data_IF_261049348502
#
_entry.id   IF_261049348502
#
_cell.length_a   1.000
_cell.length_b   1.000
_cell.length_c   1.000
_cell.angle_alpha   90.00
_cell.angle_beta   90.00
_cell.angle_gamma   90.00
#
_symmetry.space_group_name_H-M   'P 1'
#
loop_
_entity.id
_entity.type
_entity.pdbx_description
1 polymer ?
#
# COMPACT_ATOMS: atom_id res chain seq x y z
N UNK A 1 57.16 27.76 21.56
CA UNK A 1 56.65 27.45 21.10
C UNK A 1 55.39 27.38 21.74
N UNK A 2 54.28 28.12 20.77
CA UNK A 2 53.35 28.67 22.44
C UNK A 2 52.11 27.69 21.30
N UNK A 3 51.36 27.01 22.29
CA UNK A 3 50.10 25.79 22.40
C UNK A 3 49.04 26.67 21.99
N UNK A 4 48.64 26.94 20.91
CA UNK A 4 47.07 27.50 20.97
C UNK A 4 45.96 26.51 21.06
N UNK A 5 45.70 26.57 22.45
CA UNK A 5 43.94 25.68 22.29
C UNK A 5 42.96 26.03 21.25
N UNK A 6 42.37 25.01 20.74
CA UNK A 6 41.46 25.38 20.43
C UNK A 6 40.26 25.67 20.89
N UNK A 7 39.51 27.30 20.34
CA UNK A 7 38.29 27.52 20.61
C UNK A 7 37.09 26.71 21.00
N UNK A 8 36.53 26.42 21.87
CA UNK A 8 34.98 25.53 21.92
C UNK A 8 33.94 25.97 21.13
N UNK A 9 33.43 25.66 20.19
CA UNK A 9 32.53 26.60 19.68
C UNK A 9 31.23 26.32 20.54
N UNK A 10 30.10 27.23 20.83
CA UNK A 10 29.27 27.14 21.74
C UNK A 10 28.06 26.01 21.05
N UNK A 11 27.88 25.32 21.75
CA UNK A 11 26.81 24.62 21.45
C UNK A 11 25.17 25.20 20.95
N UNK A 12 24.66 24.36 20.41
CA UNK A 12 23.44 25.44 19.55
C UNK A 12 22.03 25.25 20.51
N UNK A 13 21.94 25.80 20.69
CA UNK A 13 20.34 25.32 21.87
C UNK A 13 19.96 24.19 20.94
N UNK A 14 19.62 23.29 22.20
CA UNK A 14 18.23 22.17 22.02
C UNK A 14 17.19 22.77 21.76
N UNK A 15 16.70 22.27 20.33
CA UNK A 15 15.63 22.68 20.22
C UNK A 15 14.82 21.25 20.33
N UNK A 16 14.11 21.82 21.43
CA UNK A 16 12.44 21.33 22.11
C UNK A 16 11.79 20.29 20.74
N UNK A 17 12.29 18.74 20.07
CA UNK A 17 11.82 17.96 19.20
C UNK A 17 10.49 17.79 19.74
N UNK A 18 9.39 18.52 19.16
CA UNK A 18 8.08 17.94 19.12
C UNK A 18 7.58 16.74 19.41
N UNK A 19 6.45 16.45 20.56
CA UNK A 19 6.29 14.83 20.32
C UNK A 19 6.19 14.26 19.22
N UNK A 20 5.68 15.09 17.62
CA UNK A 20 4.91 14.68 16.61
C UNK A 20 6.11 14.71 15.55
N UNK A 21 7.33 14.83 16.49
CA UNK A 21 8.29 14.53 15.13
C UNK A 21 9.17 13.45 15.61
N UNK A 22 8.31 12.28 16.77
CA UNK A 22 8.56 11.06 16.74
C UNK A 22 8.28 10.07 15.89
N UNK A 23 7.08 10.73 15.26
CA UNK A 23 5.99 9.93 14.71
C UNK A 23 6.83 9.42 13.24
N UNK A 24 6.83 7.90 12.97
CA UNK A 24 7.64 7.69 11.69
C UNK A 24 7.60 8.10 10.32
N UNK A 25 5.75 7.89 10.36
CA UNK A 25 5.72 8.69 9.30
C UNK A 25 5.96 10.65 8.89
N UNK A 26 5.91 11.54 9.82
CA UNK A 26 6.31 12.67 9.85
C UNK A 26 8.03 12.40 9.66
N UNK A 27 8.99 11.19 9.99
CA UNK A 27 10.48 11.42 9.57
C UNK A 27 10.22 11.18 7.99
N UNK A 28 9.62 9.96 7.52
CA UNK A 28 9.15 9.93 6.08
C UNK A 28 9.03 10.87 5.11
N UNK A 29 7.98 11.60 5.06
CA UNK A 29 7.46 12.96 4.94
C UNK A 29 8.55 14.19 4.70
N UNK A 30 9.83 14.49 6.13
CA UNK A 30 10.36 15.31 5.91
C UNK A 30 11.91 14.55 4.92
N UNK A 31 12.16 13.22 4.86
CA UNK A 31 12.97 12.43 4.09
C UNK A 31 12.92 12.99 2.43
N UNK A 32 11.60 12.98 2.20
CA UNK A 32 11.08 12.75 0.46
C UNK A 32 10.56 14.05 -0.17
N UNK A 33 11.38 13.88 -0.94
CA UNK A 33 11.55 15.36 -1.84
C UNK A 33 10.77 15.51 -3.45
N UNK A 34 10.66 16.57 -3.44
CA UNK A 34 9.87 16.40 -4.97
C UNK A 34 8.70 15.67 -5.14
N UNK A 35 8.44 15.31 -6.40
CA UNK A 35 7.20 14.29 -7.01
C UNK A 35 6.92 13.49 -5.77
N UNK A 36 7.70 12.72 -4.85
CA UNK A 36 7.38 11.66 -3.66
C UNK A 36 6.88 12.59 -2.95
N UNK A 37 7.38 13.37 -2.23
CA UNK A 37 6.78 14.26 -1.50
C UNK A 37 5.50 14.57 -1.71
N UNK A 38 5.09 15.13 -2.71
CA UNK A 38 3.79 15.03 -3.25
C UNK A 38 2.80 13.87 -3.30
N UNK A 39 3.33 12.50 -3.73
CA UNK A 39 2.56 11.26 -3.53
C UNK A 39 2.27 10.92 -2.30
N UNK A 40 3.20 10.96 -1.49
CA UNK A 40 3.17 10.70 -0.25
C UNK A 40 1.99 11.61 0.72
N UNK A 41 2.31 12.59 0.58
CA UNK A 41 1.11 13.33 0.84
C UNK A 41 -0.51 13.23 0.50
N UNK A 42 -0.33 13.80 -0.54
CA UNK A 42 -1.82 13.40 -1.30
C UNK A 42 -2.37 11.86 -1.14
N UNK A 43 -1.08 11.04 -0.76
CA UNK A 43 -1.92 9.32 -0.76
C UNK A 43 -2.16 9.21 1.18
N UNK A 44 -1.39 10.22 1.64
CA UNK A 44 -1.86 10.34 3.32
C UNK A 44 -3.06 10.80 3.41
N UNK A 45 -3.05 11.99 3.07
CA UNK A 45 -4.42 13.20 2.54
C UNK A 45 -5.77 12.17 2.46
N UNK A 46 -5.64 11.34 0.76
CA UNK A 46 -6.69 10.42 0.58
C UNK A 46 -7.53 9.56 1.46
N UNK A 47 -6.39 8.75 2.03
CA UNK A 47 -6.40 7.53 2.45
C UNK A 47 -6.60 7.95 4.11
N UNK A 48 -6.37 8.87 4.39
CA UNK A 48 -7.13 9.84 5.81
C UNK A 48 -8.20 10.12 6.21
N UNK A 49 -9.11 11.01 4.51
CA UNK A 49 -10.03 10.91 4.84
C UNK A 49 -11.02 9.90 4.65
N UNK A 50 -10.55 8.95 3.48
CA UNK A 50 -11.03 7.55 3.81
C UNK A 50 -11.21 6.64 5.13
N UNK A 51 -10.65 6.76 6.00
CA UNK A 51 -10.44 6.29 7.48
C UNK A 51 -11.55 7.25 7.97
N UNK A 52 -11.27 8.75 8.02
CA UNK A 52 -12.08 9.53 8.67
C UNK A 52 -13.81 9.27 8.44
N UNK A 53 -14.46 9.07 6.71
CA UNK A 53 -15.56 9.01 6.50
C UNK A 53 -15.72 7.73 6.82
N UNK A 54 -15.13 6.55 6.49
CA UNK A 54 -15.65 5.28 7.05
C UNK A 54 -15.73 5.04 8.80
N UNK A 55 -14.92 5.92 9.95
CA UNK A 55 -15.38 5.53 11.47
C UNK A 55 -16.53 6.76 11.49
N UNK A 56 -16.60 8.20 10.96
CA UNK A 56 -17.28 8.75 11.08
C UNK A 56 -18.74 8.55 10.48
N UNK A 57 -18.77 7.62 9.60
CA UNK A 57 -19.66 7.19 8.85
C UNK A 57 -21.36 7.52 9.35
N UNK A 58 -21.57 6.75 10.52
CA UNK A 58 -22.78 7.34 11.37
C UNK A 58 -23.21 8.79 11.89
N UNK A 59 -22.19 9.77 11.69
CA UNK A 59 -22.53 11.33 11.86
C UNK A 59 -22.50 11.65 10.70
N UNK A 60 -21.66 11.48 9.54
CA UNK A 60 -21.12 12.12 8.38
C UNK A 60 -23.07 12.05 7.27
N UNK A 61 -23.02 10.64 7.46
CA UNK A 61 -24.56 10.35 6.41
C UNK A 61 -25.41 10.85 6.94
N UNK A 62 -26.50 11.42 6.16
CA UNK A 62 -27.96 11.98 6.34
C UNK A 62 -28.51 10.97 6.72
N UNK A 63 -28.37 9.95 5.88
CA UNK A 63 -29.57 8.43 6.60
C UNK A 63 -28.89 7.53 6.80
N UNK A 64 -29.55 6.26 7.38
CA UNK A 64 -28.93 4.83 7.25
C UNK A 64 -28.52 4.00 6.00
N UNK A 65 -27.81 3.43 6.40
CA UNK A 65 -27.02 3.06 5.03
C UNK A 65 -28.56 1.41 4.14
N UNK A 66 -29.63 1.62 5.09
CA UNK A 66 -30.78 0.67 4.66
C UNK A 66 -32.12 1.51 4.46
N UNK A 67 -31.66 3.06 5.17
CA UNK A 67 -33.21 3.70 5.41
C UNK A 67 -33.44 3.93 3.89
N UNK A 68 -34.92 3.99 4.20
CA UNK A 68 -35.92 4.46 2.77
C UNK A 68 -36.98 5.17 3.09
N UNK A 69 -36.77 5.63 4.59
CA UNK A 69 -38.25 6.89 4.76
C UNK A 69 -37.65 7.57 5.13
N UNK A 70 -38.07 8.71 5.15
CA UNK A 70 -37.23 10.16 5.86
C UNK A 70 -38.94 11.06 6.54
N UNK A 71 -38.77 12.21 7.75
CA UNK A 71 -39.72 12.67 7.78
C UNK A 71 -41.29 12.82 6.86
N UNK A 72 -40.35 13.26 5.58
CA UNK A 72 -42.01 13.47 4.85
C UNK A 72 -42.35 12.36 4.15
N UNK A 73 -42.12 11.27 4.67
CA UNK A 73 -42.64 9.59 3.74
C UNK A 73 -41.35 8.37 3.52
N UNK A 74 -41.52 7.81 1.97
CA UNK A 74 -40.62 7.37 1.42
C UNK A 74 -39.90 8.09 0.43
N UNK A 75 -38.55 7.56 0.26
CA UNK A 75 -37.64 8.00 -0.11
C UNK A 75 -38.34 7.62 -1.95
N UNK A 76 -38.22 8.32 -3.13
CA UNK A 76 -38.38 8.28 -4.35
C UNK A 76 -37.69 7.34 -4.73
N UNK A 77 -37.97 6.42 -6.11
CA UNK A 77 -37.02 5.49 -7.05
C UNK A 77 -36.16 6.84 -8.10
N UNK A 78 -34.94 6.27 -7.93
CA UNK A 78 -34.47 7.19 -9.33
C UNK A 78 -34.25 9.28 -9.28
N UNK A 79 -34.97 9.38 -7.87
CA UNK A 79 -35.16 10.80 -7.21
C UNK A 79 -33.58 11.27 -8.35
N UNK A 80 -33.38 12.76 -8.61
CA UNK A 80 -32.50 13.31 -9.10
C UNK A 80 -31.69 14.24 -7.87
N UNK A 81 -30.95 14.68 -7.85
CA UNK A 81 -30.00 15.41 -7.15
C UNK A 81 -30.55 16.37 -6.52
N UNK A 82 -30.84 16.72 -5.06
CA UNK A 82 -31.67 17.16 -4.44
C UNK A 82 -31.32 18.04 -2.85
N UNK A 83 -31.87 19.04 -2.46
CA UNK A 83 -31.34 19.42 -1.13
C UNK A 83 -31.72 18.36 -0.06
N UNK A 84 -33.21 17.28 -0.03
CA UNK A 84 -33.24 16.05 0.80
C UNK A 84 -32.04 15.21 0.59
N UNK A 85 -31.94 14.79 -0.80
CA UNK A 85 -30.77 13.83 -1.48
C UNK A 85 -29.73 14.68 -2.39
N UNK A 86 -28.39 15.20 -1.62
CA UNK A 86 -27.60 15.76 -2.21
C UNK A 86 -26.61 14.87 -3.53
N UNK A 87 -27.16 13.53 -3.33
CA UNK A 87 -26.41 12.63 -4.82
C UNK A 87 -27.92 11.96 -5.30
N UNK A 88 -28.84 12.62 -5.08
CA UNK A 88 -30.45 11.51 -5.43
C UNK A 88 -30.30 10.19 -4.88
N UNK A 89 -31.29 9.35 -5.23
CA UNK A 89 -31.39 8.28 -4.87
C UNK A 89 -31.22 7.05 -6.30
N UNK A 90 -31.09 5.98 -5.31
CA UNK A 90 -31.11 5.01 -6.35
C UNK A 90 -32.60 3.77 -6.60
N UNK A 91 -32.46 3.07 -7.49
CA UNK A 91 -33.39 2.26 -7.88
C UNK A 91 -34.76 2.16 -6.93
N UNK A 92 -33.57 1.41 -5.96
CA UNK A 92 -34.19 0.96 -4.53
C UNK A 92 -34.62 2.06 -3.77
N UNK A 93 -34.58 3.27 -4.32
CA UNK A 93 -35.15 4.48 -2.77
C UNK A 93 -33.43 4.56 -2.12
N UNK A 94 -33.08 4.36 -2.36
CA UNK A 94 -31.63 4.25 -1.37
C UNK A 94 -31.00 5.70 -1.38
N UNK A 95 -30.51 6.72 -0.31
CA UNK A 95 -29.86 7.92 -0.62
C UNK A 95 -28.41 7.66 -0.71
N UNK A 96 -28.06 7.76 -1.98
CA UNK A 96 -26.83 7.61 -2.61
C UNK A 96 -25.18 8.14 -1.81
N UNK A 97 -25.72 9.37 -1.62
CA UNK A 97 -25.04 10.15 -0.34
C UNK A 97 -23.93 9.30 0.63
N UNK A 98 -25.50 8.86 1.08
CA UNK A 98 -25.42 8.07 3.14
C UNK A 98 -24.70 6.75 2.74
N UNK A 99 -25.38 5.69 1.22
CA UNK A 99 -24.48 4.68 1.01
C UNK A 99 -22.96 4.85 0.36
N UNK A 100 -22.35 6.30 -0.03
CA UNK A 100 -21.29 6.20 -0.24
C UNK A 100 -20.32 6.33 0.93
N UNK A 101 -21.21 6.98 1.53
CA UNK A 101 -20.53 7.10 3.17
C UNK A 101 -20.13 5.54 3.64
N UNK A 102 -21.33 4.91 4.14
CA UNK A 102 -21.77 3.93 4.96
C UNK A 102 -20.77 2.75 4.01
N UNK A 103 -20.30 2.49 3.01
CA UNK A 103 -19.63 1.70 1.71
C UNK A 103 -18.02 1.97 2.56
N UNK A 104 -17.50 3.24 2.83
CA UNK A 104 -16.19 3.20 3.09
C UNK A 104 -16.24 2.78 4.44
N UNK A 105 -17.41 2.70 5.87
CA UNK A 105 -17.19 1.69 6.21
C UNK A 105 -17.08 0.22 6.30
N UNK A 106 -18.04 -0.20 5.29
CA UNK A 106 -17.45 -1.77 5.12
C UNK A 106 -16.44 -1.78 4.47
N UNK A 107 -16.08 -1.21 3.55
CA UNK A 107 -14.76 -1.69 2.47
C UNK A 107 -13.56 -1.48 3.49
N UNK A 108 -13.39 -0.43 5.00
CA UNK A 108 -12.46 -0.20 5.42
C UNK A 108 -12.52 -1.56 6.69
N UNK A 109 -13.61 -1.85 6.68
CA UNK A 109 -13.77 -3.20 8.13
C UNK A 109 -13.05 -4.36 7.54
N UNK A 110 -13.88 -4.49 5.85
CA UNK A 110 -13.81 -6.08 5.42
C UNK A 110 -11.80 -5.79 5.23
N UNK A 111 -11.58 -4.79 4.56
CA UNK A 111 -10.11 -4.94 3.95
C UNK A 111 -9.10 -4.96 5.40
N UNK A 112 -9.47 -4.43 6.59
CA UNK A 112 -8.64 -4.46 7.79
C UNK A 112 -8.45 -5.98 8.27
N UNK A 113 -9.99 -6.34 8.27
CA UNK A 113 -9.97 -7.81 8.73
C UNK A 113 -9.27 -8.71 8.09
N UNK A 114 -9.90 -8.96 6.45
CA UNK A 114 -9.11 -9.66 5.86
C UNK A 114 -7.23 -9.57 5.71
N UNK A 115 -7.16 -8.43 5.64
CA UNK A 115 -5.53 -8.27 5.38
C UNK A 115 -4.92 -8.63 6.65
N UNK A 116 -5.35 -8.04 8.03
CA UNK A 116 -4.99 -8.57 9.51
C UNK A 116 -4.82 -10.01 9.05
N UNK A 117 -5.86 -10.86 9.07
CA UNK A 117 -6.13 -12.30 8.52
C UNK A 117 -5.15 -12.93 8.09
N UNK A 118 -4.54 -12.45 6.93
CA UNK A 118 -4.00 -12.91 5.95
C UNK A 118 -2.27 -12.82 6.12
N UNK A 119 -2.45 -11.83 7.05
CA UNK A 119 -0.71 -11.68 7.59
C UNK A 119 -0.32 -12.50 8.55
N UNK A 120 -1.55 -12.74 9.12
CA UNK A 120 -1.20 -13.42 10.63
C UNK A 120 -1.24 -15.10 10.20
N UNK A 121 -2.35 -15.56 9.39
CA UNK A 121 -1.96 -17.17 8.54
C UNK A 121 -0.78 -17.55 8.06
N UNK A 122 -0.60 -16.26 6.88
CA UNK A 122 0.62 -16.24 6.32
C UNK A 122 2.41 -16.29 6.53
N UNK A 123 2.32 -15.28 7.61
CA UNK A 123 3.57 -14.90 8.71
C UNK A 123 3.57 -16.33 9.35
N UNK A 124 2.60 -16.78 10.18
CA UNK A 124 2.87 -18.11 11.20
C UNK A 124 3.20 -19.60 9.69
N UNK A 125 2.74 -19.76 8.83
CA UNK A 125 2.45 -20.27 8.10
C UNK A 125 4.30 -20.20 7.22
N UNK A 126 4.22 -19.39 6.85
CA UNK A 126 5.90 -18.79 6.13
C UNK A 126 6.89 -18.70 6.57
N UNK A 127 6.77 -18.44 8.33
CA UNK A 127 7.79 -18.61 9.38
C UNK A 127 8.12 -20.66 9.64
N UNK A 128 6.63 -20.54 9.99
CA UNK A 128 7.29 -22.51 9.63
C UNK A 128 8.07 -23.14 9.24
N UNK A 129 7.41 -22.99 7.73
CA UNK A 129 7.56 -23.55 6.46
C UNK A 129 9.06 -23.49 6.10
N UNK A 130 9.42 -22.04 6.37
CA UNK A 130 11.21 -21.85 6.11
C UNK A 130 12.13 -22.08 7.17
N UNK A 131 11.68 -22.19 8.35
CA UNK A 131 12.62 -22.94 9.27
C UNK A 131 12.46 -24.23 9.45
N UNK A 132 11.44 -25.00 9.37
CA UNK A 132 11.49 -25.97 9.52
C UNK A 132 12.00 -26.82 8.09
N UNK A 133 11.56 -26.63 7.03
CA UNK A 133 11.98 -27.20 5.46
C UNK A 133 10.99 -28.45 5.76
N UNK A 134 11.79 -28.96 5.28
CA UNK A 134 11.23 -30.79 4.84
C UNK A 134 10.01 -30.91 4.37
N UNK A 135 9.00 -31.82 4.70
CA UNK A 135 8.08 -32.42 3.89
C UNK A 135 6.60 -31.50 4.18
N UNK A 136 6.82 -31.08 5.46
CA UNK A 136 6.04 -29.71 5.87
C UNK A 136 6.15 -28.41 4.62
N UNK A 137 7.07 -28.40 4.71
CA UNK A 137 7.47 -27.07 3.86
C UNK A 137 6.95 -27.83 2.25
N UNK A 138 7.04 -28.64 1.93
CA UNK A 138 6.93 -28.86 0.19
C UNK A 138 5.79 -28.77 0.19
N UNK A 139 4.48 -29.69 1.68
CA UNK A 139 2.96 -29.74 1.58
C UNK A 139 2.70 -28.44 1.20
N UNK A 140 2.50 -27.25 2.35
CA UNK A 140 2.59 -25.92 2.16
C UNK A 140 2.68 -25.17 0.88
N UNK A 141 3.99 -25.16 0.25
CA UNK A 141 4.56 -24.83 -0.82
C UNK A 141 3.34 -25.32 -1.96
N UNK A 142 3.24 -26.46 -1.87
CA UNK A 142 1.86 -26.84 -3.12
C UNK A 142 0.18 -26.30 -3.08
N UNK A 143 0.52 -26.43 -1.51
CA UNK A 143 -1.26 -26.03 -1.08
C UNK A 143 -1.13 -24.43 -1.61
N UNK A 144 -0.19 -23.67 -1.27
CA UNK A 144 -0.36 -22.30 -1.69
C UNK A 144 0.00 -21.56 -2.98
N UNK A 145 0.60 -22.45 -3.99
CA UNK A 145 0.87 -22.27 -5.09
C UNK A 145 -0.84 -23.28 -5.93
N UNK A 146 -1.29 -24.30 -5.00
CA UNK A 146 -2.65 -24.58 -5.46
C UNK A 146 -3.52 -23.24 -5.78
N UNK A 147 -3.79 -22.77 -4.49
CA UNK A 147 -4.62 -21.20 -4.37
C UNK A 147 -4.46 -20.25 -4.92
N UNK A 148 -2.45 -20.00 -5.36
CA UNK A 148 -2.51 -18.48 -6.45
C UNK A 148 -2.36 -19.27 -7.77
N UNK A 149 -2.75 -20.15 -8.03
CA UNK A 149 -2.99 -20.70 -9.28
C UNK A 149 -4.51 -20.41 -9.62
N UNK A 150 -5.39 -20.21 -8.75
CA UNK A 150 -6.35 -19.71 -9.29
C UNK A 150 -6.94 -17.97 -9.58
N UNK A 151 -7.06 -17.71 -10.55
CA UNK A 151 -7.47 -15.81 -10.44
C UNK A 151 -8.44 -15.72 -9.63
N UNK A 152 -7.95 -14.69 -9.04
CA UNK A 152 -8.06 -13.93 -7.44
C UNK A 152 -9.37 -13.90 -7.10
N UNK A 153 -10.01 -12.92 -8.43
CA UNK A 153 -11.60 -12.84 -8.28
C UNK A 153 -12.37 -14.20 -8.66
N UNK A 154 -12.31 -15.06 -9.13
CA UNK A 154 -12.93 -16.40 -9.12
C UNK A 154 -12.45 -16.91 -7.72
N UNK A 155 -11.58 -17.20 -7.63
CA UNK A 155 -11.62 -17.99 -6.26
C UNK A 155 -12.10 -17.32 -4.86
N UNK A 156 -11.85 -15.86 -4.82
CA UNK A 156 -13.00 -14.89 -4.07
C UNK A 156 -14.54 -15.28 -4.11
N UNK A 157 -14.97 -15.59 -5.27
CA UNK A 157 -16.47 -15.50 -5.34
C UNK A 157 -16.37 -17.18 -5.35
N UNK A 158 -15.97 -18.13 -5.54
CA UNK A 158 -15.59 -19.30 -4.95
C UNK A 158 -16.28 -19.68 -3.65
N UNK A 159 -15.26 -19.31 -2.92
CA UNK A 159 -15.25 -18.83 -1.49
C UNK A 159 -16.36 -18.18 -0.66
N UNK A 160 -16.40 -16.93 -1.61
CA UNK A 160 -18.08 -16.81 -0.61
C UNK A 160 -19.31 -16.86 -1.12
N UNK A 161 -19.67 -17.47 -2.16
CA UNK A 161 -20.58 -18.36 -1.95
C UNK A 161 -20.44 -19.97 -1.45
N UNK A 162 -19.43 -20.50 -0.84
CA UNK A 162 -19.13 -21.65 -0.25
C UNK A 162 -19.32 -21.28 1.51
N UNK A 163 -18.91 -20.33 1.61
CA UNK A 163 -18.73 -19.35 3.15
C UNK A 163 -20.53 -19.40 3.52
N UNK A 164 -21.01 -18.47 2.80
CA UNK A 164 -22.13 -17.92 3.10
C UNK A 164 -23.62 -19.01 2.86
N UNK A 165 -23.02 -20.17 2.34
CA UNK A 165 -23.98 -20.76 1.88
C UNK A 165 -24.97 -20.60 0.95
N UNK A 166 -24.94 -19.38 0.07
CA UNK A 166 -25.98 -19.02 -0.61
C UNK A 166 -26.91 -18.03 0.41
N UNK A 167 -26.83 -17.99 1.57
CA UNK A 167 -27.73 -16.94 2.43
C UNK A 167 -26.96 -15.66 2.59
N UNK A 168 -27.72 -15.15 2.48
CA UNK A 168 -27.45 -13.50 2.51
C UNK A 168 -27.97 -13.00 4.26
N UNK A 169 -27.43 -13.38 5.32
CA UNK A 169 -27.38 -12.58 6.64
C UNK A 169 -26.70 -11.53 6.75
N UNK A 170 -26.77 -10.37 7.82
CA UNK A 170 -26.19 -9.16 8.51
C UNK A 170 -24.66 -9.38 8.16
N UNK A 171 -24.51 -10.53 9.14
CA UNK A 171 -23.08 -11.19 9.32
C UNK A 171 -22.50 -11.87 8.14
N UNK A 172 -23.52 -12.43 7.90
CA UNK A 172 -23.02 -13.84 6.66
C UNK A 172 -22.29 -13.05 5.42
N UNK A 173 -23.03 -11.74 4.63
CA UNK A 173 -21.89 -11.49 3.59
C UNK A 173 -20.93 -10.44 3.77
N UNK A 174 -20.51 -9.53 5.13
CA UNK A 174 -19.11 -9.11 5.37
C UNK A 174 -18.14 -10.23 5.72
N UNK A 175 -18.81 -11.37 6.62
CA UNK A 175 -17.71 -12.23 6.87
C UNK A 175 -17.44 -12.66 6.19
N UNK A 176 -18.45 -13.46 4.97
CA UNK A 176 -17.86 -14.39 4.04
C UNK A 176 -16.83 -13.67 3.29
N UNK A 177 -17.01 -12.12 2.74
CA UNK A 177 -16.09 -11.40 2.23
C UNK A 177 -14.62 -11.28 2.42
N UNK A 178 -14.74 -10.65 3.90
CA UNK A 178 -13.66 -10.83 4.29
C UNK A 178 -12.93 -12.11 4.69
N UNK A 179 -13.55 -13.57 5.15
CA UNK A 179 -12.59 -14.60 5.26
C UNK A 179 -11.79 -15.00 3.20
N UNK A 180 -13.41 -14.37 2.60
CA UNK A 180 -12.62 -15.09 1.20
C UNK A 180 -11.61 -14.67 0.63
N UNK A 181 -11.38 -12.46 0.79
CA UNK A 181 -10.25 -12.05 0.55
C UNK A 181 -9.00 -12.84 1.32
N UNK A 182 -9.14 -13.25 2.96
CA UNK A 182 -8.22 -13.68 3.76
C UNK A 182 -7.34 -14.72 2.59
N UNK A 183 -8.40 -15.65 2.54
CA UNK A 183 -7.83 -17.06 1.94
C UNK A 183 -7.26 -16.85 0.73
N UNK A 184 -7.13 -15.99 -0.41
CA UNK A 184 -6.97 -15.42 -1.16
C UNK A 184 -5.55 -15.07 -1.27
N UNK A 185 -4.99 -13.90 -0.10
CA UNK A 185 -4.08 -13.68 0.11
C UNK A 185 -3.00 -13.97 1.15
N UNK A 186 -3.50 -15.35 1.47
CA UNK A 186 -2.73 -16.00 2.33
C UNK A 186 -1.22 -16.39 1.23
N UNK A 187 -1.43 -16.83 0.54
CA UNK A 187 -0.05 -17.41 -0.06
C UNK A 187 1.02 -16.03 -0.67
N UNK A 188 0.55 -15.11 -0.36
CA UNK A 188 1.39 -13.48 -0.65
C UNK A 188 2.28 -13.91 0.62
N UNK A 189 1.93 -13.67 1.12
CA UNK A 189 2.28 -13.20 2.65
C UNK A 189 3.19 -14.67 2.64
N UNK A 190 2.63 -15.81 2.79
CA UNK A 190 3.55 -16.96 3.33
C UNK A 190 4.57 -16.96 2.08
N UNK A 191 4.88 -16.96 0.75
CA UNK A 191 5.94 -16.75 0.14
C UNK A 191 6.56 -15.87 0.42
N UNK A 192 6.38 -14.58 0.78
CA UNK A 192 7.86 -13.39 0.82
C UNK A 192 8.33 -13.58 2.58
N UNK A 193 7.51 -14.64 3.23
CA UNK A 193 8.04 -14.43 4.95
C UNK A 193 8.95 -15.57 4.72
N UNK A 194 8.20 -16.55 4.23
CA UNK A 194 9.21 -18.18 3.54
C UNK A 194 10.85 -17.87 3.39
N UNK A 195 10.59 -17.06 1.96
CA UNK A 195 11.46 -16.22 1.47
C UNK A 195 12.61 -15.72 2.55
N UNK A 196 12.32 -15.02 3.14
CA UNK A 196 13.03 -13.92 4.26
C UNK A 196 13.65 -14.81 5.01
N UNK A 197 13.20 -16.21 5.79
CA UNK A 197 12.60 -17.27 6.62
C UNK A 197 13.42 -17.85 6.35
N UNK A 198 13.99 -18.43 4.97
CA UNK A 198 15.31 -19.12 4.55
C UNK A 198 16.83 -18.61 4.31
N UNK A 199 16.36 -16.98 3.75
CA UNK A 199 17.82 -16.12 3.90
C UNK A 199 18.11 -16.25 5.38
N UNK A 200 17.22 -15.90 6.00
CA UNK A 200 17.29 -15.17 7.48
C UNK A 200 18.21 -16.79 7.96
N UNK A 201 17.80 -17.35 8.32
CA UNK A 201 18.24 -18.81 8.88
C UNK A 201 19.43 -19.29 8.94
N UNK A 202 20.00 -19.23 7.44
CA UNK A 202 21.51 -19.14 7.30
C UNK A 202 22.14 -18.09 8.04
N UNK A 203 22.48 -17.21 8.12
CA UNK A 203 22.74 -15.61 8.97
C UNK A 203 23.86 -16.21 10.12
N UNK A 204 24.89 -15.68 9.67
CA UNK A 204 25.99 -16.24 11.09
C UNK A 204 25.46 -16.14 12.46
N UNK A 205 25.00 -15.05 12.47
CA UNK A 205 24.21 -14.42 14.00
C UNK A 205 23.10 -15.68 14.79
N UNK A 206 22.56 -15.97 13.50
CA UNK A 206 21.65 -17.16 13.79
C UNK A 206 22.42 -18.90 14.30
N UNK A 207 23.37 -19.00 13.43
CA UNK A 207 23.89 -20.25 13.68
C UNK A 207 24.61 -20.30 14.78
N UNK A 208 25.57 -18.91 15.92
CA UNK A 208 25.78 -18.56 16.88
C UNK A 208 25.06 -18.67 17.80
N UNK A 209 23.88 -18.38 17.59
CA UNK A 209 22.34 -18.58 18.79
C UNK A 209 22.32 -19.71 18.85
N UNK A 210 22.44 -20.63 18.00
CA UNK A 210 22.04 -22.60 18.14
C UNK A 210 23.60 -23.34 19.04
N UNK A 211 24.38 -22.62 18.71
CA UNK A 211 25.30 -23.14 19.07
C UNK A 211 25.24 -22.60 20.67
N UNK A 212 24.96 -21.40 21.27
CA UNK A 212 24.85 -21.26 22.41
C UNK A 212 23.81 -21.61 23.12
N UNK A 213 23.35 -22.75 22.43
CA UNK A 213 21.73 -23.95 22.42
C UNK A 213 20.69 -23.24 22.95
N UNK A 214 20.32 -21.77 22.10
CA UNK A 214 19.07 -20.98 22.07
C UNK A 214 18.01 -22.10 21.43
N UNK A 215 16.81 -22.22 21.98
CA UNK A 215 15.46 -22.96 21.39
C UNK A 215 15.48 -22.69 20.34
N UNK A 216 14.70 -23.78 18.96
CA UNK A 216 13.64 -23.11 17.89
C UNK A 216 13.02 -22.05 18.45
N UNK A 217 12.16 -21.91 18.99
CA UNK A 217 11.16 -20.74 19.62
C UNK A 217 11.96 -19.84 20.02
N UNK A 218 12.94 -19.84 20.64
CA UNK A 218 13.07 -18.17 20.56
C UNK A 218 13.90 -17.59 19.24
N UNK A 219 14.71 -18.68 18.70
CA UNK A 219 15.09 -18.35 17.42
C UNK A 219 14.31 -17.72 16.54
N UNK A 220 13.46 -18.23 16.54
CA UNK A 220 12.09 -17.73 15.34
C UNK A 220 11.39 -16.56 15.81
N UNK A 221 11.03 -16.38 17.00
CA UNK A 221 10.18 -15.40 17.60
C UNK A 221 11.42 -13.97 18.10
N UNK A 222 12.44 -14.56 18.49
CA UNK A 222 13.30 -13.22 18.27
C UNK A 222 14.07 -12.95 17.39
N UNK A 223 15.04 -13.72 16.58
CA UNK A 223 15.99 -13.20 15.46
C UNK A 223 15.13 -13.11 13.94
N UNK A 224 14.51 -14.65 14.16
CA UNK A 224 13.68 -14.58 12.34
C UNK A 224 12.55 -13.51 12.11
N UNK A 225 11.18 -14.20 13.04
CA UNK A 225 10.10 -12.79 12.53
C UNK A 225 10.60 -11.82 12.64
N UNK A 226 11.19 -10.93 14.07
CA UNK A 226 11.79 -9.78 13.64
C UNK A 226 12.31 -8.90 12.51
N UNK A 227 13.15 -10.26 11.80
CA UNK A 227 13.67 -9.52 10.74
C UNK A 227 13.13 -9.78 9.72
N UNK A 228 12.44 -10.92 9.11
CA UNK A 228 11.44 -11.55 8.36
C UNK A 228 10.20 -10.30 7.54
N UNK A 229 9.67 -9.54 8.58
CA UNK A 229 8.54 -9.13 8.95
C UNK A 229 8.80 -7.45 8.28
N UNK A 230 9.92 -6.66 7.86
CA UNK A 230 10.47 -5.68 7.45
C UNK A 230 9.74 -4.97 6.36
N UNK A 231 9.85 -6.42 5.56
CA UNK A 231 8.82 -5.98 4.36
C UNK A 231 7.22 -5.82 4.49
N UNK A 232 6.61 -6.48 5.24
CA UNK A 232 5.32 -6.67 5.65
C UNK A 232 4.57 -5.06 5.41
N UNK A 233 4.81 -3.89 6.11
CA UNK A 233 4.13 -2.50 5.81
C UNK A 233 4.25 -2.63 4.39
N UNK A 234 5.32 -2.76 3.30
CA UNK A 234 5.05 -2.70 1.85
C UNK A 234 3.47 -3.68 1.44
N UNK A 235 3.88 -4.97 1.59
CA UNK A 235 2.77 -5.70 1.34
C UNK A 235 1.75 -5.37 1.78
N UNK A 236 1.49 -5.01 3.03
CA UNK A 236 -0.15 -4.63 3.61
C UNK A 236 -0.68 -4.10 2.47
N UNK A 237 0.05 -2.00 2.18
CA UNK A 237 -0.56 -1.17 1.47
C UNK A 237 -1.10 -1.89 0.33
N UNK A 238 -0.03 -2.60 -0.62
CA UNK A 238 -0.32 -3.30 -1.85
C UNK A 238 -1.76 -4.13 -2.12
N UNK A 239 -1.59 -4.80 -0.64
CA UNK A 239 -3.34 -5.81 -0.52
C UNK A 239 -4.28 -5.19 -0.12
N UNK A 240 -3.77 -4.27 0.69
CA UNK A 240 -5.41 -3.30 1.08
C UNK A 240 -6.23 -2.83 0.01
N UNK A 241 -4.92 -2.27 -0.84
CA UNK A 241 -5.40 -1.79 -2.31
C UNK A 241 -6.06 -2.84 -3.05
N UNK A 242 -5.60 -4.04 -3.27
CA UNK A 242 -6.41 -5.00 -3.88
C UNK A 242 -7.40 -5.51 -3.33
N UNK A 243 -7.47 -5.46 -2.38
CA UNK A 243 -8.42 -5.99 -1.45
C UNK A 243 -9.91 -4.89 -1.53
N UNK A 244 -9.55 -3.59 -1.63
CA UNK A 244 -10.76 -2.93 -1.84
C UNK A 244 -11.10 -3.13 -3.50
N UNK A 245 -10.23 -3.90 -4.35
CA UNK A 245 -10.93 -3.24 -5.44
C UNK A 245 -11.34 -5.07 -5.64
N UNK A 246 -11.08 -5.89 -5.10
CA UNK A 246 -11.36 -7.43 -4.90
C UNK A 246 -12.99 -7.49 -4.22
N UNK A 247 -13.11 -6.82 -3.05
CA UNK A 247 -14.44 -6.88 -2.52
C UNK A 247 -15.21 -5.94 -3.29
N UNK A 248 -15.33 -4.78 -4.22
CA UNK A 248 -15.77 -3.92 -5.24
C UNK A 248 -16.08 -5.16 -5.98
N UNK A 249 -15.56 -5.84 -6.93
CA UNK A 249 -15.20 -6.86 -7.67
C UNK A 249 -16.30 -7.76 -7.08
N UNK A 250 -16.32 -8.30 -5.96
CA UNK A 250 -17.29 -9.65 -6.01
C UNK A 250 -18.60 -8.52 -5.57
N UNK A 251 -19.03 -7.58 -5.37
CA UNK A 251 -20.06 -6.75 -5.35
C UNK A 251 -20.35 -6.06 -6.51
N UNK A 252 -19.50 -5.82 -7.70
CA UNK A 252 -19.74 -5.65 -8.67
C UNK A 252 -20.88 -6.91 -10.00
N UNK A 253 -20.28 -8.09 -9.48
CA UNK A 253 -20.53 -9.47 -9.82
C UNK A 253 -21.48 -10.38 -9.63
N UNK A 254 -22.50 -9.47 -8.20
CA UNK A 254 -23.44 -9.40 -7.55
C UNK A 254 -23.32 -10.83 -6.30
N UNK A 255 -21.92 -10.98 -6.05
CA UNK A 255 -21.85 -11.88 -4.59
C UNK A 255 -21.05 -11.19 -3.60
N UNK A 256 -21.27 -9.91 -3.57
CA UNK A 256 -21.23 -8.92 -2.88
C UNK A 256 -21.67 -9.32 -1.37
N UNK A 257 -22.53 -7.79 -0.70
CA UNK A 257 -23.04 -7.93 0.37
C UNK A 257 -24.35 -7.02 0.01
N UNK A 258 -25.14 -7.82 0.79
CA UNK A 258 -26.54 -7.34 0.19
C UNK A 258 -27.27 -5.59 0.93
N UNK A 259 -27.91 -5.20 0.41
CA UNK A 259 -28.11 -3.57 0.93
C UNK A 259 -28.76 -3.42 2.09
N UNK A 260 -29.46 -4.77 2.73
CA UNK A 260 -30.16 -4.38 3.77
C UNK A 260 -28.88 -5.14 4.62
N UNK A 261 -27.65 -5.93 4.40
CA UNK A 261 -26.74 -5.60 5.38
C UNK A 261 -25.78 -4.72 5.77
N UNK A 262 -25.51 -4.14 4.48
CA UNK A 262 -24.82 -3.02 4.90
C UNK A 262 -24.48 -2.30 3.10
N UNK A 263 -23.52 -0.88 3.51
CA UNK A 263 -23.83 -0.28 2.18
C UNK A 263 -22.03 -1.27 1.41
N UNK A 264 -22.06 -0.97 -0.22
CA UNK A 264 -20.96 -1.99 -0.08
C UNK A 264 -21.14 -1.35 -2.12
N UNK A 265 -20.39 -0.74 -2.36
CA UNK A 265 -19.99 0.85 -3.67
C UNK A 265 -19.60 -0.16 -4.80
N UNK A 266 -19.20 -1.85 -5.07
CA UNK A 266 -19.50 -2.63 -5.97
C UNK A 266 -20.52 -2.79 -6.35
N UNK A 267 -21.77 -3.26 -5.54
CA UNK A 267 -23.08 -4.01 -5.61
C UNK A 267 -23.81 -2.41 -5.68
N UNK A 268 -23.57 -1.67 -5.26
CA UNK A 268 -24.40 -0.27 -6.27
C UNK A 268 -24.04 0.21 -7.25
N UNK A 269 -22.66 -0.31 -7.68
CA UNK A 269 -22.42 -0.38 -9.18
C UNK A 269 -23.05 -0.90 -9.98
N UNK A 270 -23.42 -2.30 -9.78
CA UNK A 270 -23.89 -3.03 -10.35
C UNK A 270 -25.51 -3.30 -10.17
N UNK A 271 -25.96 -2.44 -9.89
CA UNK A 271 -27.66 -1.90 -9.94
C UNK A 271 -27.93 -0.94 -10.38
N UNK A 272 -26.30 -0.10 -10.46
CA UNK A 272 -26.30 1.39 -11.41
C UNK A 272 -26.04 1.30 -13.04
N UNK A 273 -26.04 0.08 -12.90
CA UNK A 273 -25.73 -0.09 -14.94
C UNK A 273 -26.56 0.46 -15.78
N UNK A 274 -27.93 -0.36 -15.11
CA UNK A 274 -29.58 -0.37 -15.36
C UNK A 274 -29.83 1.30 -15.71
N UNK A 275 -29.96 1.69 -14.63
CA UNK A 275 -29.94 3.46 -14.21
C UNK A 275 -29.11 4.34 -15.08
N UNK A 276 -27.78 4.00 -14.73
CA UNK A 276 -27.09 4.94 -16.22
C UNK A 276 -27.47 4.74 -17.52
N UNK A 277 -27.81 3.82 -17.84
CA UNK A 277 -28.69 2.84 -19.20
C UNK A 277 -29.82 4.16 -19.86
N UNK A 278 -30.63 4.47 -18.33
CA UNK A 278 -31.51 5.34 -18.66
C UNK A 278 -31.49 6.59 -18.19
N UNK A 279 -30.01 7.50 -18.39
CA UNK A 279 -29.92 8.70 -18.19
C UNK A 279 -29.26 8.92 -16.77
N UNK A 280 -29.67 7.77 -16.02
CA UNK A 280 -29.79 8.27 -14.22
C UNK A 280 -28.31 8.13 -13.75
N UNK A 281 -27.37 9.28 -13.85
CA UNK A 281 -25.88 9.04 -13.72
C UNK A 281 -25.41 8.96 -12.45
N UNK A 282 -26.20 9.72 -11.45
CA UNK A 282 -25.90 9.79 -10.10
C UNK A 282 -25.92 8.64 -9.17
N UNK A 283 -26.45 7.28 -9.75
CA UNK A 283 -26.25 6.70 -9.21
C UNK A 283 -24.74 5.87 -8.97
N UNK A 284 -24.16 5.84 -10.00
CA UNK A 284 -22.81 4.81 -10.44
C UNK A 284 -21.97 5.78 -10.71
N UNK A 285 -21.74 7.26 -9.99
CA UNK A 285 -20.49 8.43 -10.21
C UNK A 285 -19.75 8.32 -8.65
N UNK A 286 -21.16 8.39 -7.52
CA UNK A 286 -20.38 8.62 -6.73
C UNK A 286 -19.53 7.75 -5.91
N UNK A 287 -20.25 6.50 -5.70
CA UNK A 287 -19.52 5.05 -5.37
C UNK A 287 -18.61 4.44 -6.25
N UNK A 288 -18.28 4.98 -7.66
CA UNK A 288 -17.55 4.54 -8.76
C UNK A 288 -16.04 5.48 -8.34
N UNK A 289 -16.19 6.77 -7.99
CA UNK A 289 -14.89 7.63 -7.38
C UNK A 289 -14.42 7.42 -6.26
N UNK A 290 -15.78 6.81 -4.91
CA UNK A 290 -15.01 6.32 -4.01
C UNK A 290 -13.96 5.30 -3.89
N UNK A 291 -14.28 4.17 -4.81
CA UNK A 291 -13.51 3.50 -5.11
C UNK A 291 -12.04 3.51 -5.75
N UNK A 292 -12.23 4.29 -6.66
CA UNK A 292 -11.18 5.08 -7.18
C UNK A 292 -10.29 5.77 -6.66
N UNK A 293 -10.53 6.80 -5.35
CA UNK A 293 -9.97 7.30 -4.70
C UNK A 293 -9.37 6.85 -3.58
N UNK A 294 -10.19 5.65 -2.83
CA UNK A 294 -9.82 4.98 -1.95
C UNK A 294 -8.39 3.69 -2.22
N UNK A 295 -8.44 3.31 -3.62
CA UNK A 295 -7.63 2.33 -4.03
C UNK A 295 -6.68 3.58 -4.43
N UNK A 296 -6.62 4.48 -5.21
CA UNK A 296 -5.54 5.37 -5.15
C UNK A 296 -4.56 6.36 -4.29
N UNK A 297 -5.38 5.92 -2.71
CA UNK A 297 -4.66 6.86 -1.65
C UNK A 297 -3.84 5.89 -0.99
N UNK A 298 -4.38 4.55 -0.66
CA UNK A 298 -4.18 3.43 -0.66
C UNK A 298 -2.41 2.85 -0.95
N UNK A 299 -2.63 3.25 -2.63
CA UNK A 299 -1.84 2.76 -3.35
C UNK A 299 -0.03 3.83 -3.52
N UNK A 300 -0.72 5.02 -3.41
CA UNK A 300 0.22 6.15 -3.49
C UNK A 300 1.18 6.06 -2.30
N UNK A 301 0.11 5.81 -1.10
CA UNK A 301 1.16 5.57 -0.01
C UNK A 301 2.16 4.34 0.36
N UNK A 302 1.82 3.54 -0.34
CA UNK A 302 2.54 1.80 -0.54
C UNK A 302 3.44 2.06 -1.42
N UNK A 303 3.65 2.80 -2.73
CA UNK A 303 4.65 3.29 -3.29
C UNK A 303 5.90 4.29 -3.13
N UNK A 304 5.26 5.14 -2.40
CA UNK A 304 5.89 5.91 -1.35
C UNK A 304 6.94 5.28 -0.37
N UNK A 305 5.86 4.55 0.75
CA UNK A 305 7.21 3.72 1.18
C UNK A 305 7.70 2.60 0.72
N UNK A 306 7.61 2.49 -0.96
CA UNK A 306 8.39 1.52 -1.14
C UNK A 306 9.81 2.30 -1.72
N UNK A 307 9.53 3.59 -2.58
CA UNK A 307 10.48 4.42 -2.56
C UNK A 307 11.41 4.54 -1.53
N UNK A 308 10.99 4.69 -0.23
CA UNK A 308 11.96 5.12 0.90
C UNK A 308 12.53 4.25 1.50
N UNK A 309 11.95 2.76 1.35
CA UNK A 309 12.67 1.26 1.48
C UNK A 309 13.58 1.12 0.69
N UNK A 310 14.44 1.93 -0.67
CA UNK A 310 15.03 1.63 -1.45
C UNK A 310 16.48 2.03 -1.20
N UNK A 311 17.63 1.26 -0.74
CA UNK A 311 18.65 1.80 -0.70
C UNK A 311 19.29 2.03 -1.66
N UNK A 312 19.30 2.31 -2.56
CA UNK A 312 19.92 2.75 -4.26
C UNK A 312 19.48 4.20 -5.02
N UNK A 313 18.23 4.43 -4.25
CA UNK A 313 17.60 5.89 -4.33
C UNK A 313 18.13 6.51 -2.93
N UNK A 314 18.56 6.06 -2.23
CA UNK A 314 18.75 7.15 -1.00
C UNK A 314 20.76 7.38 -1.30
N UNK A 315 21.71 6.63 -2.18
CA UNK A 315 22.75 6.95 -2.76
C UNK A 315 22.60 8.32 -3.89
N UNK A 316 22.02 7.82 -4.54
CA UNK A 316 21.76 8.81 -5.59
C UNK A 316 21.72 10.52 -5.30
N UNK A 317 20.62 10.43 -3.84
CA UNK A 317 20.41 11.42 -3.33
C UNK A 317 21.25 12.16 -2.63
N UNK A 318 21.81 11.32 -1.71
CA UNK A 318 23.30 11.98 -0.87
C UNK A 318 24.59 12.59 -2.23
N UNK A 319 24.56 12.40 -3.37
CA UNK A 319 25.57 12.48 -3.99
C UNK A 319 24.83 13.69 -5.14
N UNK A 320 23.73 14.17 -4.99
CA UNK A 320 23.02 15.27 -5.53
C UNK A 320 22.84 16.43 -4.82
N UNK A 321 22.81 16.05 -3.45
CA UNK A 321 22.70 16.65 -2.43
C UNK A 321 24.53 17.50 -2.52
N UNK A 322 25.62 16.66 -1.98
CA UNK A 322 26.93 17.04 -2.38
C UNK A 322 26.97 17.97 -3.38
N UNK A 323 26.92 17.70 -4.91
CA UNK A 323 26.82 18.09 -5.85
C UNK A 323 26.57 19.37 -5.87
N UNK A 324 25.15 19.57 -5.13
CA UNK A 324 24.47 21.23 -4.99
C UNK A 324 25.19 22.06 -3.96
N UNK A 325 25.64 21.70 -3.20
CA UNK A 325 26.78 21.98 -1.59
C UNK A 325 27.70 22.47 -2.24
N UNK A 326 28.83 21.61 -3.35
CA UNK A 326 29.62 22.38 -4.35
C UNK A 326 29.63 23.41 -4.83
N UNK A 327 28.19 23.54 -5.54
CA UNK A 327 28.39 24.64 -6.99
C UNK A 327 28.04 25.89 -6.32
N UNK A 328 27.32 25.80 -4.42
CA UNK A 328 26.61 26.74 -4.48
C UNK A 328 27.95 27.58 -3.50
N UNK A 329 29.18 26.79 -3.29
CA UNK A 329 30.22 27.45 -2.23
C UNK A 329 31.87 28.19 -3.59
N UNK A 330 31.13 28.23 -4.66
CA UNK A 330 32.33 28.39 -6.14
C UNK A 330 32.18 29.80 -6.57
N UNK A 331 31.40 30.89 -6.27
CA UNK A 331 31.18 32.36 -6.01
C UNK A 331 31.51 33.18 -5.21
N UNK A 332 32.96 32.92 -5.41
CA UNK A 332 33.49 34.35 -5.02
C UNK A 332 33.79 35.36 -5.63
N UNK A 333 33.10 36.53 -5.23
CA UNK A 333 33.32 37.77 -6.26
C UNK A 333 34.24 38.45 -5.95
N UNK A 334 35.39 38.94 -6.84
CA UNK A 334 36.37 39.69 -6.90
C UNK A 334 37.82 38.60 -7.28
N UNK A 335 38.27 39.41 -7.98
CA UNK A 335 39.87 39.83 -8.12
C UNK A 335 40.94 39.70 -9.24
N UNK A 336 40.96 40.07 -10.19
CA UNK A 336 42.10 40.08 -10.80
C UNK A 336 42.53 39.68 -12.03
N UNK A 337 42.42 40.33 -12.84
CA UNK A 337 42.94 39.89 -14.12
C UNK A 337 44.29 40.20 -14.42
N UNK A 338 45.37 38.75 -14.92
CA UNK A 338 45.98 39.15 -15.34
C UNK A 338 46.99 38.32 -16.85
N UNK A 339 47.30 39.19 -17.46
CA UNK A 339 47.69 38.59 -18.80
C UNK A 339 48.71 37.80 -19.02
N UNK A 340 48.48 37.15 -20.30
CA UNK A 340 49.26 36.40 -21.16
C UNK A 340 50.89 35.72 -20.71
N UNK A 341 51.88 35.48 -21.98
CA UNK A 341 51.46 34.91 -22.93
C UNK A 341 52.44 33.80 -23.74
N UNK A 342 51.92 33.21 -24.78
CA UNK A 342 52.42 32.62 -26.23
C UNK A 342 53.60 31.46 -25.09
N UNK A 343 53.13 30.32 -26.19
CA UNK A 343 54.53 29.36 -26.91
C UNK A 343 54.18 28.28 -26.97
N UNK A 344 54.44 27.71 -28.20
CA UNK A 344 54.66 26.75 -29.17
C UNK A 344 54.37 25.03 -28.80
N UNK A 345 54.38 24.66 -29.71
CA UNK A 345 54.58 23.70 -30.28
C UNK A 345 54.08 22.02 -29.95
N UNK A 346 53.45 21.66 -30.66
CA UNK A 346 53.90 20.58 -31.78
C UNK A 346 54.49 19.34 -31.67
N UNK A 347 53.64 18.59 -31.71
CA UNK A 347 53.74 17.04 -32.63
C UNK A 347 52.88 15.95 -32.38
N UNK A 348 52.61 15.59 -34.16
CA UNK A 348 51.76 14.84 -34.64
C UNK A 348 52.76 13.25 -34.42
N UNK A 349 51.67 12.35 -34.15
CA UNK A 349 51.72 10.47 -34.79
C UNK A 349 50.52 10.19 -33.93
N UNK A 350 49.80 9.52 -34.68
CA UNK A 350 50.03 8.71 -35.84
C UNK A 350 49.72 7.74 -35.57
N UNK A 351 48.63 6.63 -35.20
CA UNK A 351 48.98 5.29 -35.36
C UNK A 351 46.70 4.57 -35.97
N UNK A 352 46.59 3.91 -37.08
CA UNK A 352 45.81 3.56 -37.39
C UNK A 352 45.83 1.94 -37.42
N UNK A 353 45.17 1.29 -36.53
CA UNK A 353 44.69 -0.33 -36.79
C UNK A 353 43.34 -0.05 -36.31
N UNK A 354 42.65 -0.97 -37.14
CA UNK A 354 43.04 -2.47 -37.86
C UNK A 354 41.63 -3.09 -37.84
N UNK A 355 40.84 -3.17 -38.90
CA UNK A 355 39.65 -3.76 -39.10
C UNK A 355 40.12 -5.15 -39.29
N UNK A 356 39.69 -6.22 -38.43
CA UNK A 356 39.38 -8.05 -38.59
C UNK A 356 38.12 -8.26 -38.02
N UNK A 357 37.19 -8.55 -38.63
CA UNK A 357 35.59 -9.32 -39.02
C UNK A 357 36.62 -11.14 -38.42
N UNK A 358 35.13 -11.87 -37.98
CA UNK A 358 35.08 -12.95 -38.13
C UNK A 358 33.87 -13.00 -38.04
N UNK A 359 33.62 -13.97 -38.74
CA UNK A 359 32.68 -15.19 -39.64
C UNK A 359 31.50 -15.25 -38.24
N UNK A 360 30.41 -15.42 -38.95
CA UNK A 360 29.15 -16.21 -38.67
C UNK A 360 29.28 -17.73 -39.22
N UNK A 361 29.10 -18.44 -38.28
CA UNK A 361 28.69 -20.04 -38.89
C UNK A 361 28.34 -20.97 -37.93
N UNK A 362 27.62 -21.98 -37.94
CA UNK A 362 25.56 -21.79 -38.66
C UNK A 362 24.63 -22.39 -37.74
#
# INVERSE_FOLDING_TARGET
>A
MTVTTPKTVPDAPDRKRSLLSRLPIVHQVRQSMGIQRFMLVAGLVVTGLFILTALFAPLLAPYGYSQLRGDDGAFGSQQAPSAEHLFGTTVGGYDVLSRTIWGAQTALSVVIVAVILSIFVGVFLGLVSGYFGGWLDRVLVVVCDAIYAFPTLLLAIVMSIAISGGQSSLWGGVFAAAISITVVFIPQYFRVIRAETVRIKSEAYVESAKVVGASNARIIFRHVLRNATRTLPLIFTLNASEAILTLAGLGFLGFGIEPTSAAEWGFDLNKAIVDVSSGVWWTALPPGIAIVLAVLGVTLVGESLNDLADPRLRGRRRVAAASGTVAATSVVPGGVQTAGPAGLGGLESGETFGDDGIETRP
#
